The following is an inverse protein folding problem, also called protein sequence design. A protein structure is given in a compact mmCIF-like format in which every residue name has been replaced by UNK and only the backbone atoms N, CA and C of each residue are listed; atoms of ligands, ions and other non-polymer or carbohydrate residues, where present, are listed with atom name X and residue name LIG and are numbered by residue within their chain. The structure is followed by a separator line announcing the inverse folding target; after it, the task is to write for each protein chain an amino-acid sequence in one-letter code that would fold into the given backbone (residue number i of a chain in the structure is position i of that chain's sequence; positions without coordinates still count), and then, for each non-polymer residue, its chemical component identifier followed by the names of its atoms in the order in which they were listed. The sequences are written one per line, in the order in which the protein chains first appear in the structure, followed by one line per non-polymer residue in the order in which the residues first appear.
data_IF_092973870240
#
_entry.id   IF_092973870240
#
_cell.length_a   1.000
_cell.length_b   1.000
_cell.length_c   1.000
_cell.angle_alpha   90.00
_cell.angle_beta   90.00
_cell.angle_gamma   90.00
#
_symmetry.space_group_name_H-M   'P 1'
#
loop_
_entity.id
_entity.type
_entity.pdbx_description
1 polymer ?
#
# COMPACT_ATOMS: atom_id res chain seq x y z
N UNK A 1 5.67 11.33 -11.00
CA UNK A 1 4.81 12.33 -11.13
C UNK A 1 3.33 12.03 -10.50
N UNK A 2 2.96 11.24 -11.42
CA UNK A 2 1.15 11.02 -10.75
C UNK A 2 1.25 10.63 -9.63
N UNK A 3 2.05 9.07 -8.77
CA UNK A 3 1.83 8.68 -8.03
C UNK A 3 1.65 9.70 -6.45
N UNK A 4 2.40 10.95 -6.72
CA UNK A 4 2.22 11.74 -6.01
C UNK A 4 1.01 12.78 -5.41
N UNK A 5 0.80 12.93 -6.90
CA UNK A 5 -0.71 13.70 -7.11
C UNK A 5 -1.63 13.59 -6.78
N UNK A 6 -1.70 12.42 -7.22
CA UNK A 6 -3.23 11.72 -6.97
C UNK A 6 -3.53 11.60 -5.54
N UNK A 7 -2.81 11.50 -4.47
CA UNK A 7 -3.98 11.84 -3.05
C UNK A 7 -4.38 13.26 -3.16
N UNK A 8 -3.22 14.66 -3.29
CA UNK A 8 -3.56 15.40 -3.52
C UNK A 8 -5.06 16.06 -4.38
N UNK A 9 -5.19 15.74 -5.43
CA UNK A 9 -6.45 15.86 -6.32
C UNK A 9 -7.73 15.10 -5.70
N UNK A 10 -7.54 13.84 -4.89
CA UNK A 10 -9.20 13.24 -4.42
C UNK A 10 -9.04 14.31 -2.99
N UNK A 11 -8.09 14.73 -2.03
CA UNK A 11 -7.96 15.63 -1.37
C UNK A 11 -9.23 16.91 -1.47
N UNK A 12 -8.35 17.62 -2.39
CA UNK A 12 -9.08 18.72 -3.37
C UNK A 12 -10.20 18.39 -3.92
N UNK A 13 -10.53 17.15 -4.64
CA UNK A 13 -11.98 16.37 -5.04
C UNK A 13 -13.19 16.65 -4.16
N UNK A 14 -12.51 16.07 -2.66
CA UNK A 14 -13.50 15.58 -1.44
C UNK A 14 -13.95 16.87 -1.17
N UNK A 15 -12.94 18.26 -0.66
CA UNK A 15 -12.89 19.27 0.00
C UNK A 15 -13.98 19.81 -1.16
N UNK A 16 -13.94 19.95 -2.39
CA UNK A 16 -14.80 20.57 -3.27
C UNK A 16 -16.40 20.26 -3.59
N UNK A 17 -16.40 18.77 -3.17
CA UNK A 17 -17.89 18.25 -2.92
C UNK A 17 -18.07 18.75 -1.78
N UNK A 18 -17.94 18.70 -0.74
CA UNK A 18 -18.35 19.33 0.36
C UNK A 18 -19.08 20.54 -0.03
N UNK A 19 -17.87 21.26 -0.02
CA UNK A 19 -18.51 22.66 -0.27
C UNK A 19 -19.84 23.18 -0.76
N UNK A 20 -19.70 21.98 -2.27
CA UNK A 20 -20.70 22.28 -2.81
C UNK A 20 -22.08 21.20 -2.33
N UNK A 21 -21.91 20.48 -2.01
CA UNK A 21 -23.11 19.83 -0.86
C UNK A 21 -23.76 20.66 0.78
N UNK A 22 -22.81 21.47 0.77
CA UNK A 22 -22.83 22.72 2.05
C UNK A 22 -23.10 21.33 3.68
N UNK A 23 -22.14 20.14 3.02
CA UNK A 23 -21.94 19.41 4.14
C UNK A 23 -20.69 19.23 5.17
N UNK A 24 -20.20 20.21 5.15
CA UNK A 24 -19.17 19.91 5.69
C UNK A 24 -18.76 18.75 6.37
N UNK A 25 -19.31 18.17 7.38
CA UNK A 25 -18.56 17.19 8.88
C UNK A 25 -19.86 15.81 7.85
N UNK A 26 -19.94 15.51 6.29
CA UNK A 26 -20.37 14.69 5.78
C UNK A 26 -18.73 13.90 5.22
N UNK A 27 -18.91 12.75 5.50
CA UNK A 27 -17.85 11.63 5.15
C UNK A 27 -18.06 11.53 3.44
N UNK A 28 -17.54 11.46 2.29
CA UNK A 28 -18.08 11.77 0.99
C UNK A 28 -17.08 10.45 0.70
N UNK A 29 -17.53 9.09 0.40
CA UNK A 29 -16.74 7.54 -0.11
C UNK A 29 -16.99 8.09 -1.89
N UNK A 30 -15.54 8.37 -2.00
CA UNK A 30 -15.14 8.77 -3.52
C UNK A 30 -14.78 7.48 -4.08
N UNK A 31 -15.73 7.14 -5.07
CA UNK A 31 -15.32 5.98 -6.00
C UNK A 31 -13.92 5.77 -6.62
N UNK A 32 -13.26 5.01 -6.93
CA UNK A 32 -12.51 4.88 -8.26
C UNK A 32 -12.80 6.04 -8.90
N UNK A 33 -12.06 7.26 -9.37
CA UNK A 33 -12.96 7.87 -10.61
C UNK A 33 -11.67 7.76 -12.20
N UNK A 34 -10.32 7.78 -11.40
CA UNK A 34 -9.10 7.49 -12.28
C UNK A 34 -8.49 6.07 -12.56
N UNK A 35 -7.81 5.73 -13.44
CA UNK A 35 -7.37 4.30 -13.53
C UNK A 35 -6.23 5.12 -14.90
N UNK A 36 -4.77 4.13 -14.51
CA UNK A 36 -4.00 4.52 -15.36
C UNK A 36 -3.70 3.40 -16.39
N UNK A 37 -3.41 3.17 -17.63
CA UNK A 37 -3.10 2.44 -18.69
C UNK A 37 -1.89 2.46 -19.29
N UNK A 38 -1.27 1.63 -19.67
CA UNK A 38 0.00 2.16 -20.82
C UNK A 38 0.38 0.75 -21.62
N UNK A 39 1.03 1.60 -23.18
CA UNK A 39 0.59 0.40 -24.53
C UNK A 39 2.22 0.52 -24.47
N UNK A 40 3.57 0.56 -23.78
CA UNK A 40 4.33 0.85 -23.40
C UNK A 40 4.98 -0.72 -22.82
N UNK A 41 5.47 -1.30 -23.82
CA UNK A 41 5.81 -2.69 -23.60
C UNK A 41 4.91 -4.19 -24.02
N UNK A 42 3.57 -3.82 -24.65
CA UNK A 42 2.56 -4.41 -24.61
C UNK A 42 2.16 -4.21 -26.02
N UNK A 43 2.18 -3.63 -27.08
CA UNK A 43 2.11 -3.07 -28.02
C UNK A 43 2.80 -4.22 -29.24
N UNK A 44 2.02 -4.88 -29.86
CA UNK A 44 2.71 -5.70 -30.82
C UNK A 44 2.12 -5.45 -31.99
N UNK A 45 1.10 -4.19 -32.16
CA UNK A 45 1.03 -3.97 -33.52
C UNK A 45 2.28 -3.78 -34.33
N UNK A 46 2.49 -4.08 -35.61
CA UNK A 46 3.54 -3.84 -36.33
C UNK A 46 5.00 -3.84 -35.91
N UNK A 47 5.32 -4.75 -34.84
CA UNK A 47 6.47 -4.50 -33.86
C UNK A 47 7.07 -5.83 -33.74
N UNK A 48 7.71 -6.22 -34.22
CA UNK A 48 7.90 -7.46 -34.05
C UNK A 48 9.62 -7.52 -32.82
N UNK A 49 9.82 -6.87 -32.03
CA UNK A 49 10.52 -6.58 -30.90
C UNK A 49 9.27 -7.19 -29.43
N UNK A 50 8.30 -6.82 -29.37
CA UNK A 50 7.33 -7.07 -28.72
C UNK A 50 6.92 -8.49 -29.16
N UNK A 51 6.92 -9.19 -28.00
CA UNK A 51 6.29 -10.81 -27.52
C UNK A 51 6.13 -10.74 -26.07
N UNK A 52 5.65 -12.57 -25.81
CA UNK A 52 5.70 -12.46 -24.56
C UNK A 52 6.46 -12.00 -23.74
N UNK A 53 7.89 -12.20 -24.14
CA UNK A 53 9.04 -12.13 -23.08
C UNK A 53 9.23 -10.50 -22.71
N UNK A 54 9.10 -10.04 -24.18
CA UNK A 54 9.06 -8.28 -23.23
C UNK A 54 7.39 -7.58 -22.84
N UNK A 55 6.28 -8.84 -22.83
CA UNK A 55 5.20 -8.40 -21.97
C UNK A 55 5.48 -8.73 -20.30
N UNK A 56 6.12 -9.65 -20.26
CA UNK A 56 6.19 -10.58 -18.85
C UNK A 56 7.38 -9.84 -18.40
N UNK A 57 8.46 -9.06 -18.47
CA UNK A 57 9.26 -8.78 -18.21
C UNK A 57 8.81 -7.01 -17.61
N UNK A 58 7.95 -6.42 -19.09
CA UNK A 58 7.29 -5.00 -18.49
C UNK A 58 6.19 -5.27 -17.51
N UNK A 59 5.35 -6.38 -17.06
CA UNK A 59 4.42 -6.44 -16.44
C UNK A 59 5.07 -6.63 -14.62
N UNK A 60 6.43 -7.09 -14.98
CA UNK A 60 7.25 -7.32 -13.54
C UNK A 60 8.23 -6.07 -13.48
N UNK A 61 8.58 -5.13 -14.34
CA UNK A 61 9.19 -3.90 -14.05
C UNK A 61 7.87 -3.44 -13.51
N UNK A 62 6.96 -3.18 -14.04
CA UNK A 62 5.70 -1.76 -13.27
C UNK A 62 5.67 -2.87 -11.96
N UNK A 63 4.93 -4.10 -11.84
CA UNK A 63 4.84 -4.40 -10.23
C UNK A 63 6.24 -4.20 -9.44
N UNK A 64 7.09 -4.07 -9.80
CA UNK A 64 7.92 -3.91 -8.47
C UNK A 64 8.29 -2.51 -8.74
N UNK A 65 8.23 -1.72 -9.49
CA UNK A 65 8.31 0.08 -9.34
C UNK A 65 6.80 0.50 -7.91
N UNK A 66 5.77 -0.37 -7.98
CA UNK A 66 4.82 0.07 -7.81
C UNK A 66 5.06 -0.42 -6.15
N UNK A 67 5.46 -1.80 -5.86
CA UNK A 67 6.34 -2.58 -4.49
C UNK A 67 6.82 -1.68 -3.97
N UNK A 68 8.00 -1.37 -4.65
CA UNK A 68 9.16 -0.49 -4.03
C UNK A 68 8.52 0.78 -4.15
N UNK A 69 7.16 1.37 -4.12
CA UNK A 69 6.70 2.66 -3.78
C UNK A 69 6.31 2.33 -2.67
N UNK A 70 5.42 1.36 -2.44
CA UNK A 70 4.73 0.76 -1.40
C UNK A 70 5.34 0.59 -0.12
N UNK A 71 6.45 -0.21 -0.18
CA UNK A 71 7.75 0.04 1.03
C UNK A 71 8.32 1.15 1.40
N UNK A 72 8.58 1.89 0.58
CA UNK A 72 8.94 3.32 0.91
C UNK A 72 7.65 4.06 1.55
N UNK A 73 6.18 4.01 1.76
CA UNK A 73 5.55 4.58 1.90
C UNK A 73 5.04 4.12 3.77
N UNK A 74 4.79 2.44 3.81
CA UNK A 74 4.57 1.96 4.91
C UNK A 74 5.85 2.20 5.64
N UNK A 75 7.05 2.13 5.19
CA UNK A 75 7.91 2.27 5.94
C UNK A 75 8.15 4.02 6.94
N UNK A 76 7.80 4.90 5.99
CA UNK A 76 7.51 6.49 6.36
C UNK A 76 6.02 6.43 7.46
N UNK A 77 5.08 5.20 7.21
CA UNK A 77 4.08 5.84 8.41
C UNK A 77 4.40 4.65 9.09
N UNK A 78 5.23 3.43 9.18
CA UNK A 78 5.87 3.02 10.36
C UNK A 78 6.13 3.62 11.25
N UNK A 79 6.74 4.87 11.06
CA UNK A 79 7.91 5.66 11.98
C UNK A 79 7.03 6.47 12.47
N UNK A 80 5.86 7.10 11.39
CA UNK A 80 5.34 7.92 12.16
C UNK A 80 3.93 7.99 13.30
N UNK A 81 3.43 6.39 12.59
CA UNK A 81 2.62 5.74 14.17
C UNK A 81 3.36 4.76 14.87
N UNK A 82 3.34 5.72 15.61
CA UNK A 82 4.22 5.10 17.35
C UNK A 82 3.42 5.22 18.74
N UNK A 83 2.49 5.52 18.02
CA UNK A 83 1.82 5.47 19.58
C UNK A 83 1.32 4.47 20.17
N UNK A 84 1.40 4.47 21.68
CA UNK A 84 1.17 3.16 22.35
C UNK A 84 -0.51 2.68 22.30
N UNK A 85 -1.11 1.63 22.48
CA UNK A 85 -2.62 1.03 23.32
C UNK A 85 -2.45 1.37 24.02
N UNK A 86 -2.02 1.68 25.23
CA UNK A 86 -2.18 2.57 26.40
C UNK A 86 -2.25 4.12 26.63
N UNK A 87 -2.31 5.05 25.49
CA UNK A 87 -2.18 6.21 25.30
C UNK A 87 -3.75 6.10 24.14
N UNK A 88 -3.93 5.41 23.64
CA UNK A 88 -5.20 5.55 22.09
C UNK A 88 -6.45 4.48 22.21
N UNK A 89 -7.25 4.01 21.89
CA UNK A 89 -8.18 3.57 21.67
C UNK A 89 -7.53 2.99 19.82
N UNK A 90 -7.85 1.75 19.75
CA UNK A 90 -7.38 0.98 18.76
C UNK A 90 -8.83 0.07 18.13
N UNK A 91 -8.76 0.31 16.61
CA UNK A 91 -9.74 -0.56 16.44
C UNK A 91 -9.87 -1.96 16.23
N UNK A 92 -10.07 -2.78 16.42
CA UNK A 92 -10.43 -4.37 16.75
C UNK A 92 -9.63 -4.77 15.78
N UNK A 93 -10.04 -4.30 14.43
CA UNK A 93 -9.67 -4.69 12.59
C UNK A 93 -7.75 -5.04 12.66
N UNK A 94 -7.40 -3.84 13.32
CA UNK A 94 -6.09 -3.43 12.92
C UNK A 94 -5.21 -4.60 13.99
N UNK A 95 -5.76 -4.94 14.99
CA UNK A 95 -5.57 -5.85 16.19
C UNK A 95 -5.59 -7.53 15.13
N UNK A 96 -6.51 -7.76 14.97
CA UNK A 96 -6.80 -8.89 14.49
C UNK A 96 -5.96 -9.12 13.12
N UNK A 97 -5.99 -8.22 12.07
CA UNK A 97 -4.86 -8.17 10.70
C UNK A 97 -3.59 -8.87 10.99
N UNK A 98 -2.69 -7.65 12.27
CA UNK A 98 -1.92 -7.84 13.08
C UNK A 98 -1.32 -9.67 13.60
N UNK A 99 -2.76 -10.00 14.27
CA UNK A 99 -2.86 -11.38 15.05
C UNK A 99 -2.52 -12.22 13.73
N UNK A 100 -2.92 -12.14 12.63
CA UNK A 100 -3.26 -12.72 11.56
C UNK A 100 -1.83 -13.44 10.33
N UNK A 101 -1.64 -11.61 10.13
CA UNK A 101 -0.52 -11.53 9.87
C UNK A 101 1.15 -12.38 10.58
N UNK A 102 0.92 -12.14 12.00
CA UNK A 102 1.78 -12.75 12.62
C UNK A 102 2.01 -14.37 12.25
N UNK A 103 1.01 -15.32 12.03
CA UNK A 103 0.92 -16.57 12.00
C UNK A 103 1.52 -16.86 10.89
N UNK A 104 1.29 -16.07 9.81
CA UNK A 104 1.63 -15.82 8.27
C UNK A 104 2.86 -15.75 7.81
N UNK A 105 3.55 -14.64 8.58
CA UNK A 105 4.58 -13.82 8.70
C UNK A 105 5.56 -14.70 10.12
N UNK A 106 5.72 -15.65 10.48
CA UNK A 106 6.31 -15.95 11.70
C UNK A 106 8.26 -15.32 11.76
N UNK A 107 8.54 -15.35 11.02
CA UNK A 107 10.15 -14.48 10.96
C UNK A 107 10.13 -13.18 10.62
N UNK A 108 9.00 -12.52 10.49
CA UNK A 108 8.77 -10.97 10.39
C UNK A 108 8.44 -10.48 11.80
N UNK A 109 7.57 -11.69 12.54
CA UNK A 109 6.97 -11.24 13.49
C UNK A 109 8.22 -11.65 14.76
N UNK A 110 8.44 -12.22 14.43
CA UNK A 110 9.97 -12.97 15.58
C UNK A 110 11.02 -11.35 15.42
N UNK A 111 11.38 -10.73 14.61
CA UNK A 111 11.44 -9.73 14.15
C UNK A 111 11.47 -8.16 15.11
N UNK A 112 10.07 -8.23 15.14
CA UNK A 112 9.12 -7.24 16.03
C UNK A 112 10.57 -6.85 17.48
N UNK A 113 10.59 -5.71 17.64
CA UNK A 113 11.73 -5.65 19.08
C UNK A 113 10.13 -5.34 20.45
N UNK A 114 11.01 -5.98 20.39
CA UNK A 114 10.09 -6.13 22.10
C UNK A 114 9.38 -4.58 22.48
N UNK A 115 10.24 -2.86 22.27
CA UNK A 115 9.56 -2.09 22.04
C UNK A 115 8.58 -1.44 21.70
N UNK A 116 8.54 -2.06 20.80
CA UNK A 116 7.30 -1.77 19.83
C UNK A 116 6.19 -2.69 20.02
N UNK A 117 6.06 -3.76 20.97
CA UNK A 117 5.33 -4.82 20.85
C UNK A 117 3.70 -4.25 21.19
N UNK A 118 3.87 -3.12 22.11
CA UNK A 118 2.14 -2.37 22.14
C UNK A 118 2.31 -1.08 21.49
N UNK A 119 2.59 -0.91 20.22
CA UNK A 119 2.51 0.08 19.03
C UNK A 119 1.91 -0.35 18.11
N UNK A 120 0.31 -0.61 17.87
CA UNK A 120 -0.11 -1.90 16.94
C UNK A 120 0.21 -1.06 15.75
N UNK A 121 -0.34 0.12 15.63
CA UNK A 121 -0.32 0.47 14.06
C UNK A 121 1.14 0.06 13.46
N UNK A 122 2.26 0.13 13.95
CA UNK A 122 3.54 0.03 13.95
C UNK A 122 3.85 -1.34 13.57
N UNK A 123 3.00 -1.78 14.94
CA UNK A 123 3.46 -3.75 14.06
C UNK A 123 2.69 -3.95 12.85
N UNK A 124 1.56 -3.63 13.13
CA UNK A 124 1.09 -4.13 11.72
C UNK A 124 1.74 -3.83 10.23
N UNK A 125 2.09 -2.25 9.87
CA UNK A 125 2.84 -1.96 9.18
C UNK A 125 3.93 -2.47 9.21
N UNK A 126 4.84 -2.87 9.72
CA UNK A 126 6.38 -3.83 9.82
C UNK A 126 5.57 -5.26 9.40
N UNK A 127 4.69 -5.42 9.60
CA UNK A 127 4.03 -6.94 9.17
C UNK A 127 3.77 -7.04 7.65
N UNK A 128 3.07 -5.93 7.30
CA UNK A 128 2.47 -5.20 5.91
C UNK A 128 3.63 -5.40 5.19
N UNK A 129 4.77 -4.10 5.81
CA UNK A 129 6.24 -4.56 5.03
C UNK A 129 6.72 -5.34 4.71
N UNK A 130 7.20 -6.63 5.78
CA UNK A 130 7.18 -7.80 5.46
C UNK A 130 6.51 -8.48 4.43
N UNK A 131 5.30 -8.04 4.28
CA UNK A 131 4.41 -9.35 3.31
C UNK A 131 4.58 -8.53 1.89
N UNK A 132 5.21 -7.36 1.99
CA UNK A 132 5.58 -6.52 0.40
C UNK A 132 6.54 -6.89 -0.48
N UNK A 133 7.63 -7.49 0.75
CA UNK A 133 9.27 -7.72 0.37
C UNK A 133 9.22 -8.95 -0.30
N UNK A 134 8.09 -10.04 0.33
CA UNK A 134 7.96 -11.20 -0.07
C UNK A 134 7.53 -11.42 -1.16
N UNK A 135 6.33 -10.60 -1.35
CA UNK A 135 5.70 -10.21 -3.02
C UNK A 135 6.73 -9.85 -3.93
N UNK A 136 7.54 -8.65 -3.63
CA UNK A 136 8.64 -8.17 -4.16
C UNK A 136 9.99 -9.46 -4.81
N UNK A 137 9.84 -10.29 -3.92
CA UNK A 137 10.69 -11.25 -4.00
C UNK A 137 10.65 -12.82 -4.46
N UNK A 138 8.86 -12.36 -4.70
CA UNK A 138 8.43 -13.55 -5.64
C UNK A 138 8.50 -15.15 -4.67
N UNK A 139 8.26 -14.63 -3.30
CA UNK A 139 8.36 -15.53 -1.95
C UNK A 139 6.79 -16.58 -1.79
N UNK A 140 6.84 -17.37 -1.23
CA UNK A 140 5.41 -17.94 -0.90
C UNK A 140 4.35 -17.31 -0.53
N UNK A 141 4.94 -16.25 0.81
CA UNK A 141 3.60 -15.35 1.47
C UNK A 141 3.84 -14.18 1.37
N UNK A 142 4.35 -13.77 0.03
CA UNK A 142 3.98 -12.57 -1.15
C UNK A 142 2.95 -12.92 -1.87
N UNK A 143 1.36 -12.42 -1.49
CA UNK A 143 0.17 -13.04 -2.49
C UNK A 143 0.44 -11.38 -3.44
#
# INVERSE_FOLDING_TARGET
MLYRVLPVFYEILDDALRDAANADDAVIELPTLLRFGTWVGGDMDGNPNVGAETIAATLRAQRTLVLERYLAEIGRLARLLSQSSSRIGVDTRVIARSAEYRQRLPLAAAAIRPRHADMPYRVLLTLMQARLRANLDDAEHGY
#
